data_IF_656417906141
#
_entry.id   IF_656417906141
#
_cell.length_a   1.000
_cell.length_b   1.000
_cell.length_c   1.000
_cell.angle_alpha   90.00
_cell.angle_beta   90.00
_cell.angle_gamma   90.00
#
_symmetry.space_group_name_H-M   'P 1'
#
loop_
_entity.id
_entity.type
_entity.pdbx_description
1 polymer ?
#
# COMPACT_ATOMS: atom_id res chain seq x y z
N UNK A 1 6.48 -3.57 -6.14
CA UNK A 1 5.42 -4.49 -6.33
C UNK A 1 4.31 -5.02 -6.70
N UNK A 2 3.99 -4.67 -7.76
CA UNK A 2 2.92 -4.69 -8.61
C UNK A 2 3.67 -6.15 -9.47
N UNK A 3 4.59 -6.10 -10.25
CA UNK A 3 5.40 -7.20 -11.15
C UNK A 3 5.55 -8.34 -10.19
N UNK A 4 5.52 -8.44 -8.89
CA UNK A 4 5.62 -9.79 -7.95
C UNK A 4 4.45 -10.37 -8.18
N UNK A 5 3.00 -9.68 -8.91
CA UNK A 5 1.91 -10.55 -8.99
C UNK A 5 2.19 -10.94 -10.59
N UNK A 6 0.88 -11.79 -10.26
CA UNK A 6 0.65 -12.36 -12.23
C UNK A 6 0.24 -11.00 -13.42
N UNK A 7 0.89 -11.30 -14.29
CA UNK A 7 1.50 -12.33 -15.11
C UNK A 7 2.64 -12.98 -14.73
N UNK A 8 3.69 -11.56 -14.16
CA UNK A 8 5.03 -11.90 -14.04
C UNK A 8 5.76 -12.79 -12.82
N UNK A 9 5.46 -12.77 -11.87
CA UNK A 9 5.32 -13.83 -10.81
C UNK A 9 6.90 -12.84 -10.06
N UNK A 10 7.39 -12.22 -10.27
CA UNK A 10 8.36 -11.53 -9.49
C UNK A 10 8.70 -11.85 -8.27
N UNK A 11 8.40 -12.58 -7.58
CA UNK A 11 8.51 -12.77 -6.10
C UNK A 11 9.10 -11.96 -5.17
N UNK A 12 10.50 -11.72 -5.53
CA UNK A 12 11.14 -11.44 -5.03
C UNK A 12 10.87 -9.26 -4.72
N UNK A 13 10.19 -9.07 -6.28
CA UNK A 13 10.14 -7.86 -5.66
C UNK A 13 9.34 -7.29 -4.45
N UNK A 14 8.61 -8.01 -4.25
CA UNK A 14 7.49 -7.58 -3.11
C UNK A 14 8.68 -7.68 -1.77
N UNK A 15 9.28 -8.54 -1.80
CA UNK A 15 10.36 -8.23 -0.65
C UNK A 15 11.41 -7.04 -0.68
N UNK A 16 12.20 -6.85 -1.68
CA UNK A 16 12.21 -5.52 -2.23
C UNK A 16 11.83 -4.42 -1.78
N UNK A 17 10.02 -4.30 -2.51
CA UNK A 17 9.71 -3.02 -2.02
C UNK A 17 9.16 -2.84 -0.64
N UNK A 18 8.82 -4.13 0.05
CA UNK A 18 8.11 -3.73 1.82
C UNK A 18 9.42 -3.47 2.05
N UNK A 19 10.77 -4.10 1.83
CA UNK A 19 12.04 -3.91 2.80
C UNK A 19 12.38 -2.33 2.63
N UNK A 20 12.26 -2.00 1.69
CA UNK A 20 12.74 -0.32 1.02
C UNK A 20 11.70 0.20 1.61
N UNK A 21 10.40 -0.13 1.64
CA UNK A 21 9.40 1.12 2.75
C UNK A 21 9.98 0.99 4.06
N UNK A 22 9.75 -0.04 4.74
CA UNK A 22 10.66 -0.43 6.32
C UNK A 22 11.81 0.34 6.18
N UNK A 23 12.63 0.00 5.38
CA UNK A 23 13.96 1.10 5.26
C UNK A 23 13.60 2.87 5.63
N UNK A 24 13.09 3.09 4.40
CA UNK A 24 12.98 4.33 4.39
C UNK A 24 11.87 5.22 5.80
N UNK A 25 11.33 4.33 6.35
CA UNK A 25 10.30 4.38 7.60
C UNK A 25 11.24 4.40 8.41
N UNK A 26 12.25 3.60 8.63
CA UNK A 26 13.21 3.55 10.07
C UNK A 26 14.08 4.64 9.55
N UNK A 27 14.31 5.40 8.35
CA UNK A 27 15.42 6.45 8.28
C UNK A 27 14.49 7.87 8.84
N UNK A 28 13.47 8.09 8.75
CA UNK A 28 12.24 8.78 9.17
C UNK A 28 12.13 8.84 10.40
N UNK A 29 12.30 7.65 11.48
CA UNK A 29 12.30 7.41 12.73
C UNK A 29 13.28 7.81 12.90
N UNK A 30 14.70 7.52 12.35
CA UNK A 30 16.65 8.06 13.02
C UNK A 30 16.22 9.48 12.51
N UNK A 31 16.09 9.86 11.97
CA UNK A 31 16.08 11.46 11.76
C UNK A 31 15.26 12.54 12.40
N UNK A 32 14.18 11.85 13.35
CA UNK A 32 13.61 12.37 13.95
C UNK A 32 12.09 13.19 13.35
N UNK A 33 11.53 12.64 12.30
CA UNK A 33 10.97 13.47 11.07
C UNK A 33 9.11 13.14 12.38
N UNK A 34 7.96 13.81 11.73
CA UNK A 34 6.87 13.76 12.17
C UNK A 34 6.09 12.17 11.63
N UNK A 35 5.03 12.00 12.33
CA UNK A 35 4.04 10.86 11.86
C UNK A 35 3.23 11.03 10.53
N UNK A 36 3.40 12.36 10.45
CA UNK A 36 3.04 12.76 9.19
C UNK A 36 4.03 12.70 7.70
N UNK A 37 4.90 12.06 8.29
CA UNK A 37 5.92 12.10 6.93
C UNK A 37 5.86 10.98 6.52
N UNK A 38 5.91 9.56 7.69
CA UNK A 38 5.72 8.45 7.68
C UNK A 38 4.36 7.99 6.96
N UNK A 39 3.36 9.23 7.32
CA UNK A 39 2.19 8.70 6.32
C UNK A 39 2.35 8.76 4.54
N UNK A 40 3.14 10.19 4.76
CA UNK A 40 3.28 10.86 3.18
C UNK A 40 4.65 9.42 2.20
N UNK A 41 5.16 8.76 3.00
CA UNK A 41 6.08 7.57 2.47
C UNK A 41 5.31 6.62 1.78
N UNK A 42 4.52 6.28 3.04
CA UNK A 42 4.01 4.93 2.87
C UNK A 42 2.54 4.68 1.78
N UNK A 43 1.81 6.39 1.99
CA UNK A 43 0.58 6.42 1.35
C UNK A 43 2.07 7.26 -0.32
N UNK A 44 2.61 7.39 -0.57
CA UNK A 44 2.94 7.47 -2.01
C UNK A 44 3.71 5.64 -2.47
N UNK A 45 4.02 5.02 -1.58
CA UNK A 45 4.22 3.69 -2.37
C UNK A 45 2.75 2.88 -2.19
N UNK A 46 1.79 3.57 -1.03
CA UNK A 46 0.55 2.45 -1.33
C UNK A 46 0.00 3.11 -3.06
N UNK A 47 0.05 4.47 -3.12
CA UNK A 47 -0.32 5.18 -4.32
C UNK A 47 0.05 4.53 -5.73
N UNK A 48 1.24 4.69 -5.90
CA UNK A 48 2.50 3.71 -6.72
C UNK A 48 1.73 2.13 -7.04
N UNK A 49 1.67 1.19 -5.75
CA UNK A 49 1.05 0.04 -6.02
C UNK A 49 -0.22 0.28 -6.86
N UNK A 50 -1.27 0.68 -6.14
CA UNK A 50 -2.75 0.56 -6.33
C UNK A 50 -3.04 1.31 -7.82
N UNK A 51 -2.45 2.50 -8.07
CA UNK A 51 -2.30 2.93 -9.63
C UNK A 51 -1.65 2.08 -10.68
N UNK A 52 -0.99 1.49 -10.03
CA UNK A 52 0.20 0.64 -11.17
C UNK A 52 -1.25 -1.04 -11.22
N UNK A 53 -1.09 -1.37 -10.01
CA UNK A 53 -1.87 -2.79 -10.16
C UNK A 53 -3.50 -2.53 -9.89
N UNK A 54 -4.03 -1.88 -10.27
CA UNK A 54 -6.08 -2.05 -9.98
C UNK A 54 -6.38 -0.60 -11.13
N UNK A 55 -5.21 -0.41 -12.06
CA UNK A 55 -5.84 0.85 -12.99
C UNK A 55 -6.29 0.13 -13.87
N UNK A 56 -7.06 -1.14 -13.90
CA UNK A 56 -8.21 -2.03 -15.32
C UNK A 56 -9.24 -1.08 -14.42
N UNK A 57 -9.60 -0.98 -13.20
CA UNK A 57 -11.11 -0.37 -12.78
C UNK A 57 -11.43 0.53 -13.56
N UNK A 58 -10.49 1.23 -14.53
CA UNK A 58 -10.83 2.23 -15.27
C UNK A 58 -11.65 1.73 -16.56
N UNK A 59 -11.18 0.68 -17.08
CA UNK A 59 -12.50 -0.62 -17.94
C UNK A 59 -13.49 -0.69 -17.43
N UNK A 60 -13.93 -0.98 -16.14
CA UNK A 60 -15.30 -1.45 -15.29
C UNK A 60 -16.05 -0.82 -15.40
N UNK A 61 -15.08 0.89 -15.46
CA UNK A 61 -16.04 2.10 -15.07
C UNK A 61 -16.59 2.40 -16.11
N UNK A 62 -15.52 2.55 -17.10
CA UNK A 62 -16.21 3.05 -18.40
C UNK A 62 -16.46 2.25 -19.30
N UNK A 63 -16.68 0.89 -19.49
CA UNK A 63 -17.25 0.43 -20.16
C UNK A 63 -18.56 -0.36 -19.61
N UNK A 64 -18.33 -1.11 -18.53
CA UNK A 64 -19.47 -1.47 -17.93
C UNK A 64 -20.60 -0.48 -17.07
N UNK A 65 -19.84 0.28 -16.66
CA UNK A 65 -20.26 1.72 -16.01
C UNK A 65 -20.82 2.65 -17.02
N UNK A 66 -20.54 2.87 -18.26
CA UNK A 66 -20.66 3.56 -19.10
C UNK A 66 -20.18 5.33 -18.81
N UNK A 67 -19.83 5.63 -18.20
CA UNK A 67 -18.89 6.52 -17.23
C UNK A 67 -17.94 7.18 -18.36
N UNK A 68 -17.90 8.63 -19.15
CA UNK A 68 -17.27 9.24 -19.90
C UNK A 68 -15.88 9.10 -19.12
N UNK A 69 -14.78 8.46 -19.96
CA UNK A 69 -13.45 8.08 -20.11
C UNK A 69 -12.83 9.14 -18.81
N UNK A 70 -13.28 10.32 -18.74
CA UNK A 70 -12.48 11.18 -18.09
C UNK A 70 -12.88 10.75 -16.33
N UNK A 71 -14.12 10.77 -16.16
CA UNK A 71 -14.53 10.55 -15.31
C UNK A 71 -14.46 9.53 -14.50
N UNK A 72 -14.00 7.96 -15.67
CA UNK A 72 -14.03 7.13 -14.87
C UNK A 72 -12.53 6.79 -14.66
N UNK A 73 -11.28 7.26 -15.12
CA UNK A 73 -10.40 8.34 -15.39
C UNK A 73 -10.38 8.69 -13.38
N UNK A 74 -10.81 10.01 -13.39
CA UNK A 74 -10.58 10.51 -12.29
C UNK A 74 -11.25 9.50 -10.79
N UNK A 75 -12.47 8.92 -11.17
CA UNK A 75 -13.14 7.92 -10.05
C UNK A 75 -11.78 6.80 -9.75
N UNK A 76 -11.21 6.34 -10.69
CA UNK A 76 -10.16 4.83 -10.54
C UNK A 76 -9.27 5.28 -9.53
N UNK A 77 -8.60 6.99 -10.32
CA UNK A 77 -7.71 8.10 -9.02
C UNK A 77 -8.25 7.84 -8.16
N UNK A 78 -9.12 8.70 -7.49
CA UNK A 78 -9.72 8.89 -5.93
C UNK A 78 -10.06 7.72 -5.18
N UNK A 79 -10.13 6.61 -6.22
CA UNK A 79 -10.22 4.92 -5.61
C UNK A 79 -8.92 4.82 -5.06
N UNK A 80 -7.93 4.83 -5.98
CA UNK A 80 -6.80 4.51 -5.91
C UNK A 80 -6.05 5.60 -4.13
N UNK A 81 -6.19 6.47 -3.93
CA UNK A 81 -5.85 7.26 -2.94
C UNK A 81 -6.77 6.86 -1.93
N UNK A 82 -8.04 6.51 -2.01
CA UNK A 82 -8.73 5.97 -1.01
C UNK A 82 -7.94 4.69 0.04
N UNK A 83 -7.54 3.74 -1.13
CA UNK A 83 -6.88 2.55 -1.15
C UNK A 83 -5.28 2.71 -0.23
N UNK A 84 -4.95 4.01 -0.53
CA UNK A 84 -3.58 3.95 -0.48
C UNK A 84 -3.79 5.23 1.31
N UNK A 85 -4.88 5.33 1.93
CA UNK A 85 -5.15 5.93 3.33
C UNK A 85 -4.33 4.83 4.18
N UNK A 86 -4.71 3.46 4.03
CA UNK A 86 -4.66 2.31 4.63
C UNK A 86 -3.14 1.97 5.11
N UNK A 87 -2.46 2.06 3.72
CA UNK A 87 -0.43 2.29 4.22
C UNK A 87 -0.20 3.40 5.01
N UNK A 88 -0.61 4.80 4.48
CA UNK A 88 -0.68 5.96 5.00
C UNK A 88 -1.13 5.55 6.65
N UNK A 89 -2.19 5.43 6.90
CA UNK A 89 -2.32 4.88 8.32
C UNK A 89 -0.79 3.66 9.34
N UNK A 90 -0.68 2.67 8.19
CA UNK A 90 -0.01 2.03 9.05
C UNK A 90 1.83 2.99 8.98
N UNK A 91 2.28 3.59 7.95
CA UNK A 91 3.28 4.28 7.98
C UNK A 91 3.70 5.20 9.30
N UNK A 92 2.16 5.91 9.04
CA UNK A 92 2.33 7.15 10.57
C UNK A 92 1.94 6.61 11.83
N UNK A 93 1.41 5.04 11.68
CA UNK A 93 1.24 4.73 13.04
C UNK A 93 3.14 4.12 13.56
N UNK A 94 3.92 3.56 11.89
CA UNK A 94 5.20 3.37 12.62
C UNK A 94 6.06 4.30 13.28
N UNK A 95 6.19 5.56 12.59
CA UNK A 95 7.00 6.26 13.22
C UNK A 95 6.41 6.87 14.57
N UNK A 96 5.03 7.15 14.61
CA UNK A 96 4.50 7.65 15.84
C UNK A 96 4.64 6.71 16.76
N UNK A 97 4.60 5.38 17.06
CA UNK A 97 4.94 4.23 17.85
C UNK A 97 6.29 3.75 18.01
N UNK A 98 7.23 4.16 17.46
CA UNK A 98 8.64 3.25 16.63
C UNK A 98 9.18 3.25 18.29
N UNK A 99 9.30 1.97 18.55
CA UNK A 99 10.35 1.71 19.71
C UNK A 99 12.22 1.70 19.42
N UNK A 100 12.53 1.24 19.93
CA UNK A 100 14.11 1.41 19.98
C UNK A 100 14.71 -0.10 19.38
N UNK A 101 15.41 -0.21 18.74
CA UNK A 101 15.71 -1.42 18.24
C UNK A 101 15.23 -2.61 16.95
N UNK A 102 16.08 -2.85 15.78
CA UNK A 102 15.79 -3.12 14.68
C UNK A 102 14.40 -4.21 14.74
N UNK A 103 14.33 -5.20 15.79
CA UNK A 103 13.79 -6.36 15.62
C UNK A 103 11.99 -5.89 16.05
N UNK A 104 12.23 -4.61 16.80
CA UNK A 104 10.70 -4.12 17.27
C UNK A 104 10.26 -3.58 16.49
N UNK A 105 10.59 -2.46 15.77
CA UNK A 105 10.34 -1.59 14.80
C UNK A 105 10.19 -2.65 13.60
N UNK A 106 10.94 -3.96 13.02
CA UNK A 106 10.37 -4.74 12.10
C UNK A 106 9.15 -5.66 12.44
N UNK A 107 8.76 -6.08 14.13
CA UNK A 107 7.75 -6.61 14.05
C UNK A 107 6.51 -5.77 14.17
N UNK A 108 6.88 -4.71 14.67
CA UNK A 108 5.96 -3.43 14.76
C UNK A 108 5.17 -2.96 13.40
N UNK A 109 6.34 -3.00 11.93
CA UNK A 109 5.83 -3.05 10.76
C UNK A 109 5.14 -4.26 9.98
N UNK A 110 5.73 -5.25 10.41
CA UNK A 110 4.83 -6.18 9.87
C UNK A 110 3.18 -6.22 10.71
N UNK A 111 2.77 -5.72 12.05
CA UNK A 111 2.10 -6.06 12.53
C UNK A 111 0.85 -5.40 11.97
N UNK A 112 1.78 -3.42 11.71
CA UNK A 112 0.59 -2.63 11.01
C UNK A 112 0.47 -2.85 9.54
N UNK A 113 1.33 -3.52 8.83
CA UNK A 113 1.28 -3.82 7.47
C UNK A 113 -0.14 -4.68 7.45
N UNK A 114 -0.16 -5.76 8.10
CA UNK A 114 -0.98 -7.06 8.24
C UNK A 114 -2.20 -6.23 8.50
N UNK A 115 -2.66 -5.86 9.68
CA UNK A 115 -3.72 -4.82 9.97
C UNK A 115 -4.02 -4.16 8.89
N UNK A 116 -3.23 -3.05 8.11
CA UNK A 116 -3.87 -2.16 7.38
C UNK A 116 -4.38 -3.18 6.38
N UNK A 117 -3.63 -4.28 6.03
CA UNK A 117 -4.08 -5.27 4.84
C UNK A 117 -5.56 -6.04 5.28
N UNK A 118 -5.77 -6.31 6.48
CA UNK A 118 -6.75 -6.43 6.98
C UNK A 118 -8.11 -5.50 6.54
N UNK A 119 -7.77 -4.74 7.32
CA UNK A 119 -8.59 -3.25 7.65
C UNK A 119 -9.23 -3.16 6.23
N UNK A 120 -8.08 -3.30 5.13
CA UNK A 120 -8.59 -2.91 3.69
C UNK A 120 -9.11 -3.91 2.93
N UNK A 121 -9.05 -5.27 3.53
CA UNK A 121 -10.47 -6.25 3.24
C UNK A 121 -11.42 -6.76 3.38
N UNK A 122 -12.16 -5.51 4.81
CA UNK A 122 -13.31 -5.73 5.32
C UNK A 122 -14.34 -4.14 5.43
N UNK A 123 -13.37 -3.24 6.00
CA UNK A 123 -13.89 -1.59 5.75
C UNK A 123 -14.48 -1.27 4.40
N UNK A 124 -15.85 -0.76 4.23
CA UNK A 124 -16.69 -0.56 3.51
C UNK A 124 -16.92 -1.74 2.03
N UNK A 125 -17.13 -2.45 2.63
CA UNK A 125 -17.14 -4.21 2.06
C UNK A 125 -15.86 -4.49 1.76
N UNK A 126 -15.23 -4.18 1.62
CA UNK A 126 -13.91 -4.61 1.24
C UNK A 126 -13.16 -4.86 -0.06
N UNK A 127 -11.51 -4.52 -0.03
CA UNK A 127 -11.14 -4.45 -1.44
C UNK A 127 -9.49 -5.31 -1.45
N UNK A 128 -9.83 -6.72 -1.10
CA UNK A 128 -8.29 -7.08 -0.71
C UNK A 128 -7.68 -7.51 -2.27
N UNK A 129 -7.30 -6.72 -2.76
CA UNK A 129 -6.80 -6.46 -3.89
C UNK A 129 -4.90 -6.61 -3.77
N UNK A 130 -4.12 -7.25 -4.57
CA UNK A 130 -2.63 -6.76 -4.18
C UNK A 130 -2.33 -7.17 -2.85
N UNK A 131 -2.33 -8.05 -1.78
CA UNK A 131 -1.86 -8.49 -0.61
C UNK A 131 -0.83 -9.30 -0.92
N UNK A 132 0.08 -8.69 0.04
CA UNK A 132 1.64 -9.12 -0.33
C UNK A 132 1.55 -10.49 -0.21
N UNK A 133 0.73 -11.92 0.61
CA UNK A 133 0.96 -13.14 0.57
C UNK A 133 0.76 -13.56 -0.43
N UNK A 134 -0.45 -13.11 -1.57
CA UNK A 134 -0.65 -13.23 -2.80
C UNK A 134 0.74 -13.56 -3.60
N UNK A 135 1.70 -12.57 -3.51
CA UNK A 135 2.87 -12.74 -3.71
C UNK A 135 4.04 -13.77 -3.53
N UNK A 136 3.37 -14.62 -3.18
CA UNK A 136 4.52 -15.71 -2.68
C UNK A 136 3.59 -17.07 -2.89
N UNK A 137 2.46 -16.89 -3.51
CA UNK A 137 1.81 -18.28 -4.15
C UNK A 137 2.17 -18.60 -5.57
N UNK A 138 2.38 -19.69 -5.81
CA UNK A 138 2.81 -20.19 -7.32
C UNK A 138 1.97 -19.65 -8.44
#
# INVERSE_FOLDING_TARGET
MVTAFAPLAWFAVAWLSLGGLFALLGRTIDEGWRPRDGALIAASHGCGLFLAGVSWIHVSLSVFGGMPAAVAALATFLFCLLLSVFPALAGALHVRLAASGWLRRALLFAALWTLAEWLRSWVLTGFPWLTAGYAQTP
#
